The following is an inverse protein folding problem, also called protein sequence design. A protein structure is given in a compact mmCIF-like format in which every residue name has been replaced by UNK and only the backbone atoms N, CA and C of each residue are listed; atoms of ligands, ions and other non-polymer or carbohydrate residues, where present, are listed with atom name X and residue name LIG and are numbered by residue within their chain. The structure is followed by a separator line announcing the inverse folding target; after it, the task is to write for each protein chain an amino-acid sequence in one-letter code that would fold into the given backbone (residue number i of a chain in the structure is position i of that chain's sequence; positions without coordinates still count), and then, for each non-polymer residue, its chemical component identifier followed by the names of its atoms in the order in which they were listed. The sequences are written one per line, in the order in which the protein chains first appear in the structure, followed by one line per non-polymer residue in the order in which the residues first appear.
data_IF_548557272844
#
_entry.id   IF_548557272844
#
_cell.length_a   1.000
_cell.length_b   1.000
_cell.length_c   1.000
_cell.angle_alpha   90.00
_cell.angle_beta   90.00
_cell.angle_gamma   90.00
#
_symmetry.space_group_name_H-M   'P 1'
#
loop_
_entity.id
_entity.type
_entity.pdbx_description
1 polymer ?
#
# COMPACT_ATOMS: atom_id res chain seq x y z
N UNK A 1 47.61 -35.23 -33.23
CA UNK A 1 47.68 -34.70 -32.27
C UNK A 1 46.47 -33.66 -31.56
N UNK A 2 45.89 -34.96 -31.14
CA UNK A 2 43.84 -34.15 -30.83
C UNK A 2 44.69 -33.10 -29.25
N UNK A 3 44.13 -31.78 -29.35
CA UNK A 3 44.07 -30.77 -28.01
C UNK A 3 43.05 -31.19 -27.48
N UNK A 4 43.07 -31.56 -26.27
CA UNK A 4 41.85 -31.55 -24.95
C UNK A 4 41.60 -30.14 -25.16
N UNK A 5 40.81 -29.37 -25.61
CA UNK A 5 40.12 -27.65 -24.45
C UNK A 5 39.04 -28.55 -23.51
N UNK A 6 40.33 -28.20 -22.07
CA UNK A 6 38.83 -28.67 -20.89
C UNK A 6 38.09 -27.46 -20.91
N UNK A 7 36.86 -28.08 -21.07
CA UNK A 7 35.48 -27.73 -20.78
C UNK A 7 35.42 -27.47 -18.94
N UNK A 8 36.21 -26.94 -18.21
CA UNK A 8 35.38 -26.56 -16.93
C UNK A 8 34.43 -26.01 -17.06
N UNK A 9 33.21 -27.07 -16.90
CA UNK A 9 31.79 -26.94 -16.46
C UNK A 9 31.92 -26.14 -15.38
N UNK A 10 31.39 -24.67 -15.17
CA UNK A 10 31.71 -23.89 -13.64
C UNK A 10 30.06 -25.08 -12.99
N UNK A 11 30.24 -25.78 -12.24
CA UNK A 11 29.37 -26.16 -11.29
C UNK A 11 28.61 -25.30 -10.54
N UNK A 12 27.07 -24.39 -11.04
CA UNK A 12 27.09 -23.67 -10.13
C UNK A 12 26.52 -24.06 -8.44
N UNK A 13 27.22 -24.09 -7.82
CA UNK A 13 26.97 -24.66 -6.45
C UNK A 13 26.21 -23.79 -5.92
N UNK A 14 24.35 -24.46 -5.92
CA UNK A 14 23.60 -24.53 -5.16
C UNK A 14 23.72 -23.82 -3.53
N UNK A 15 23.33 -22.72 -3.73
CA UNK A 15 23.41 -22.35 -2.31
C UNK A 15 22.24 -23.35 -1.07
N UNK A 16 23.21 -23.18 -0.20
CA UNK A 16 22.18 -23.88 0.87
C UNK A 16 21.42 -22.95 1.29
N UNK A 17 20.05 -23.08 1.44
CA UNK A 17 18.63 -22.49 2.45
C UNK A 17 18.67 -23.32 3.52
N UNK A 18 18.25 -22.63 4.75
CA UNK A 18 17.38 -23.52 5.90
C UNK A 18 15.76 -23.35 5.57
N UNK A 19 15.26 -23.99 5.72
CA UNK A 19 13.93 -24.78 5.52
C UNK A 19 13.47 -24.30 6.86
N UNK A 20 14.34 -24.68 8.00
CA UNK A 20 13.47 -24.38 9.72
C UNK A 20 13.40 -22.86 9.88
N UNK A 21 12.44 -22.95 10.38
CA UNK A 21 12.14 -21.59 11.18
C UNK A 21 12.97 -21.33 12.20
N UNK A 22 13.60 -20.58 12.94
CA UNK A 22 14.18 -19.78 14.11
C UNK A 22 13.93 -19.80 15.12
N UNK A 23 14.19 -19.88 16.41
CA UNK A 23 13.75 -19.60 18.08
C UNK A 23 13.68 -18.29 18.25
N UNK A 24 14.83 -17.52 17.65
CA UNK A 24 15.45 -16.29 17.66
C UNK A 24 15.00 -15.23 16.34
N UNK A 25 14.67 -13.97 16.42
CA UNK A 25 14.96 -13.09 15.52
C UNK A 25 16.12 -12.66 14.79
N UNK A 26 16.16 -12.05 13.79
CA UNK A 26 17.18 -11.61 12.90
C UNK A 26 18.50 -10.63 13.62
N UNK A 27 18.14 -9.94 14.64
CA UNK A 27 18.51 -8.97 15.73
C UNK A 27 19.35 -9.69 16.78
N UNK A 28 18.85 -11.11 17.51
CA UNK A 28 19.05 -11.59 18.58
C UNK A 28 20.32 -12.77 17.81
N UNK A 29 20.52 -12.55 16.03
CA UNK A 29 21.19 -13.66 16.04
C UNK A 29 22.40 -12.91 15.42
N UNK A 30 22.57 -11.38 15.24
CA UNK A 30 23.51 -10.89 14.74
C UNK A 30 23.23 -10.86 13.14
N UNK A 31 22.77 -10.68 12.55
CA UNK A 31 22.24 -11.15 11.08
C UNK A 31 22.31 -9.53 10.59
N UNK A 32 21.54 -8.51 10.85
CA UNK A 32 21.84 -7.11 10.60
C UNK A 32 22.80 -6.36 11.23
N UNK A 33 23.71 -6.47 9.72
CA UNK A 33 25.19 -5.92 9.70
C UNK A 33 25.21 -5.25 8.36
N UNK A 34 26.07 -4.16 8.56
CA UNK A 34 26.22 -3.27 7.51
C UNK A 34 26.55 -3.88 6.48
N UNK A 35 27.44 -5.06 6.06
CA UNK A 35 27.97 -5.86 5.06
C UNK A 35 27.59 -7.40 4.64
N UNK A 36 26.36 -7.33 4.75
CA UNK A 36 25.89 -9.02 4.48
C UNK A 36 26.62 -10.03 3.20
N UNK A 37 26.80 -11.07 3.37
CA UNK A 37 27.00 -11.59 2.39
C UNK A 37 26.50 -11.94 2.18
N UNK A 38 25.97 -12.21 0.57
CA UNK A 38 25.12 -13.16 -0.59
C UNK A 38 24.63 -14.35 0.14
N UNK A 39 25.54 -15.01 0.41
CA UNK A 39 25.58 -16.83 1.18
C UNK A 39 24.32 -16.67 2.14
N UNK A 40 24.62 -15.51 3.04
CA UNK A 40 23.91 -15.51 4.51
C UNK A 40 22.81 -15.46 4.35
N UNK A 41 22.23 -14.43 3.21
CA UNK A 41 21.15 -13.75 2.71
C UNK A 41 20.28 -15.16 2.75
N UNK A 42 21.11 -15.86 1.46
CA UNK A 42 20.23 -17.33 0.88
C UNK A 42 20.26 -18.50 1.84
N UNK A 43 21.08 -18.50 2.80
CA UNK A 43 20.83 -19.23 3.96
C UNK A 43 20.04 -19.38 4.92
N UNK A 44 19.59 -17.55 4.93
CA UNK A 44 18.71 -17.08 6.33
C UNK A 44 17.67 -16.69 5.75
N UNK A 45 16.91 -16.40 4.21
CA UNK A 45 16.04 -15.53 4.07
C UNK A 45 14.49 -16.24 4.83
N UNK A 46 14.37 -17.55 4.48
CA UNK A 46 13.23 -18.03 4.84
C UNK A 46 13.03 -18.67 6.52
N UNK A 47 14.03 -18.23 7.16
CA UNK A 47 13.99 -18.77 8.16
C UNK A 47 13.98 -17.75 9.43
N UNK A 48 12.46 -16.96 9.42
CA UNK A 48 12.06 -16.05 10.07
C UNK A 48 11.31 -16.62 11.90
N UNK A 49 11.57 -15.92 12.54
CA UNK A 49 11.24 -16.37 13.79
C UNK A 49 9.65 -17.06 14.25
N UNK A 50 9.34 -18.00 14.21
CA UNK A 50 8.40 -18.56 14.25
C UNK A 50 7.32 -18.51 15.90
N UNK A 51 8.01 -17.85 16.76
CA UNK A 51 7.86 -17.60 17.80
C UNK A 51 7.38 -16.58 18.26
N UNK A 52 7.95 -15.61 17.35
CA UNK A 52 7.94 -14.03 17.54
C UNK A 52 7.19 -13.12 16.41
N UNK A 53 6.36 -14.46 15.76
CA UNK A 53 4.90 -13.84 14.77
C UNK A 53 4.13 -12.42 15.07
N UNK A 54 4.03 -12.68 15.72
CA UNK A 54 2.75 -12.22 16.68
C UNK A 54 3.15 -10.62 17.45
N UNK A 55 4.66 -10.85 17.63
CA UNK A 55 5.22 -9.59 18.77
C UNK A 55 5.36 -8.05 17.33
N UNK A 56 4.62 -7.09 17.95
CA UNK A 56 4.90 -5.94 17.47
C UNK A 56 6.68 -5.66 17.80
N UNK A 57 7.83 -5.24 17.03
CA UNK A 57 8.69 -4.48 17.64
C UNK A 57 9.10 -3.37 17.19
N UNK A 58 7.80 -2.44 16.08
CA UNK A 58 8.34 -1.20 15.69
C UNK A 58 6.90 -1.03 16.23
N UNK A 59 6.36 0.17 17.22
CA UNK A 59 5.15 1.01 17.56
C UNK A 59 4.76 1.78 17.03
N UNK A 60 4.96 2.47 15.55
CA UNK A 60 4.10 3.40 15.02
C UNK A 60 3.38 2.73 14.23
N UNK A 61 2.46 3.53 13.42
CA UNK A 61 1.45 2.31 11.98
C UNK A 61 2.64 1.62 11.05
N UNK A 62 1.87 0.73 10.43
CA UNK A 62 2.26 -0.14 9.46
C UNK A 62 1.70 -0.40 8.79
N UNK A 63 1.42 -0.02 7.84
CA UNK A 63 0.80 -0.35 6.37
C UNK A 63 1.55 -1.24 5.63
N UNK A 64 0.58 -2.05 4.86
CA UNK A 64 1.86 -3.40 4.01
C UNK A 64 0.16 -3.26 2.53
N UNK A 65 0.97 -2.85 1.72
CA UNK A 65 0.52 -2.76 0.51
C UNK A 65 0.51 -4.71 0.34
N UNK A 66 -0.66 -5.36 -0.61
CA UNK A 66 -1.01 -6.96 -1.22
C UNK A 66 -1.54 -6.57 -2.39
N UNK A 67 -0.65 -7.27 -3.39
CA UNK A 67 -1.32 -7.35 -4.94
C UNK A 67 -1.96 -8.56 -5.58
N UNK A 68 -2.46 -8.67 -5.94
CA UNK A 68 -2.74 -9.54 -6.73
C UNK A 68 -1.94 -11.00 -7.93
N UNK A 69 -1.55 -9.97 -8.41
CA UNK A 69 -0.11 -10.33 -9.33
C UNK A 69 1.52 -10.59 -8.28
N UNK A 70 0.88 -10.52 -6.85
CA UNK A 70 2.39 -11.41 -6.19
C UNK A 70 1.56 -11.99 -4.90
N UNK A 71 1.37 -13.11 -5.43
CA UNK A 71 -0.13 -14.09 -4.47
C UNK A 71 0.66 -14.34 -2.93
N UNK A 72 1.90 -13.89 -3.22
CA UNK A 72 2.73 -14.55 -1.88
C UNK A 72 2.57 -13.42 -0.47
N UNK A 73 2.06 -11.83 -0.53
CA UNK A 73 1.74 -11.02 0.15
C UNK A 73 0.55 -11.67 1.18
N UNK A 74 -0.58 -12.52 0.79
CA UNK A 74 -1.51 -12.88 0.88
C UNK A 74 -1.33 -13.90 1.98
N UNK A 75 -0.39 -14.79 1.97
CA UNK A 75 -0.12 -15.52 2.94
C UNK A 75 1.08 -14.81 3.89
N UNK A 76 1.72 -13.73 3.59
CA UNK A 76 2.42 -12.86 4.27
C UNK A 76 1.70 -11.95 5.19
N UNK A 77 0.21 -11.59 5.06
CA UNK A 77 -0.79 -11.01 5.89
C UNK A 77 -1.46 -11.89 6.48
N UNK A 78 -1.42 -12.90 6.29
CA UNK A 78 -2.07 -14.24 7.42
C UNK A 78 -1.11 -14.15 9.05
N UNK A 79 0.54 -14.55 8.46
CA UNK A 79 1.03 -15.09 8.96
C UNK A 79 1.61 -14.11 10.03
N UNK A 80 2.06 -12.68 9.18
CA UNK A 80 2.57 -11.46 9.93
C UNK A 80 1.41 -10.64 10.32
N UNK A 81 0.03 -10.72 10.23
CA UNK A 81 -0.88 -9.67 10.42
C UNK A 81 -0.85 -8.82 11.60
N UNK A 82 -0.06 -9.27 12.61
CA UNK A 82 -0.36 -9.07 13.91
C UNK A 82 1.03 -7.59 13.99
N UNK A 83 1.59 -7.59 12.92
CA UNK A 83 2.37 -6.74 12.79
C UNK A 83 2.06 -5.80 12.22
N UNK A 84 1.22 -5.66 11.49
CA UNK A 84 0.49 -4.60 10.41
C UNK A 84 -0.45 -3.73 11.52
N UNK A 85 -0.78 -2.89 11.30
CA UNK A 85 -2.09 -1.72 11.68
C UNK A 85 -2.94 -1.64 10.66
N UNK A 86 -2.27 -1.57 9.18
CA UNK A 86 -3.09 -1.03 8.46
C UNK A 86 -2.43 -2.61 6.89
N UNK A 87 -3.98 -3.00 6.53
CA UNK A 87 -3.62 -3.34 5.32
C UNK A 87 -4.18 -3.41 4.26
N UNK A 88 -3.68 -2.91 2.87
CA UNK A 88 -4.21 -2.15 1.82
C UNK A 88 -4.08 -3.13 0.51
N UNK A 89 -5.07 -3.97 0.20
CA UNK A 89 -5.10 -4.75 -0.89
C UNK A 89 -5.25 -3.88 -2.16
N UNK A 90 -4.61 -4.27 -3.35
CA UNK A 90 -4.38 -3.35 -4.63
C UNK A 90 -5.67 -3.89 -5.57
N UNK A 91 -7.02 -3.77 -5.08
CA UNK A 91 -8.02 -4.48 -6.10
C UNK A 91 -8.58 -2.98 -6.93
N UNK A 92 -8.84 -2.43 -6.25
CA UNK A 92 -9.73 -1.05 -6.27
C UNK A 92 -9.28 0.13 -7.78
N UNK A 93 -10.33 0.44 -8.68
CA UNK A 93 -10.17 1.75 -9.18
C UNK A 93 -11.82 2.35 -9.61
N UNK A 94 -11.60 3.78 -9.33
CA UNK A 94 -12.91 4.30 -9.64
C UNK A 94 -12.96 5.35 -10.96
N UNK A 95 -13.82 4.92 -11.65
CA UNK A 95 -14.40 5.07 -12.92
C UNK A 95 -15.21 6.54 -12.95
N UNK A 96 -15.22 7.92 -13.75
CA UNK A 96 -16.71 8.57 -13.87
C UNK A 96 -17.20 8.03 -15.22
N UNK A 97 -18.31 7.58 -15.26
CA UNK A 97 -19.21 7.17 -16.24
C UNK A 97 -20.17 8.13 -16.86
N UNK A 98 -20.85 8.92 -16.19
CA UNK A 98 -21.33 10.43 -16.62
C UNK A 98 -21.28 11.62 -15.23
N UNK A 99 -22.54 12.21 -15.29
CA UNK A 99 -22.73 12.93 -14.48
C UNK A 99 -23.12 12.23 -13.50
N UNK A 100 -22.60 12.25 -12.22
CA UNK A 100 -23.43 11.73 -10.65
C UNK A 100 -23.47 10.30 -10.98
N UNK A 101 -22.12 9.68 -11.88
CA UNK A 101 -22.42 8.15 -12.28
C UNK A 101 -20.81 7.91 -11.98
N UNK A 102 -20.21 6.97 -10.75
CA UNK A 102 -19.26 6.59 -10.25
C UNK A 102 -19.12 5.18 -10.16
N UNK A 103 -17.92 4.52 -11.01
CA UNK A 103 -18.28 2.61 -11.47
C UNK A 103 -16.88 2.33 -10.60
N UNK A 104 -16.80 1.69 -9.27
CA UNK A 104 -16.03 0.80 -8.25
C UNK A 104 -15.45 -0.62 -9.67
N UNK A 105 -14.22 -0.76 -9.92
CA UNK A 105 -14.04 -2.01 -10.66
C UNK A 105 -12.68 -2.54 -9.69
N UNK A 106 -12.81 -4.00 -9.89
CA UNK A 106 -11.78 -4.49 -9.47
C UNK A 106 -12.16 -5.49 -7.90
N UNK A 107 -13.39 -5.33 -7.96
CA UNK A 107 -14.14 -6.22 -6.67
C UNK A 107 -14.05 -7.68 -7.08
N UNK A 108 -13.89 -7.97 -8.01
CA UNK A 108 -13.52 -9.45 -8.81
C UNK A 108 -12.59 -10.47 -7.87
N UNK A 109 -11.71 -9.17 -7.94
CA UNK A 109 -10.11 -9.53 -6.83
C UNK A 109 -10.44 -9.65 -5.37
N UNK A 110 -11.57 -9.25 -4.88
CA UNK A 110 -11.92 -8.93 -3.63
C UNK A 110 -11.87 -10.43 -2.86
N UNK A 111 -11.32 -10.89 -1.99
CA UNK A 111 -11.39 -12.00 -1.61
C UNK A 111 -11.94 -11.73 -0.01
N UNK A 112 -13.09 -12.22 -0.29
CA UNK A 112 -13.42 -12.31 1.43
C UNK A 112 -13.34 -12.90 2.40
N UNK A 113 -13.23 -13.94 1.87
CA UNK A 113 -12.88 -15.68 2.52
C UNK A 113 -10.94 -14.84 3.56
N UNK A 114 -10.28 -14.34 2.71
CA UNK A 114 -9.14 -14.02 2.92
C UNK A 114 -9.02 -12.97 3.61
N UNK A 115 -9.90 -12.04 3.57
CA UNK A 115 -10.35 -10.64 4.49
C UNK A 115 -10.42 -11.29 5.97
N UNK A 116 -11.40 -12.51 5.84
CA UNK A 116 -11.50 -13.20 7.01
C UNK A 116 -10.74 -13.75 7.79
N UNK A 117 -9.69 -14.80 7.15
CA UNK A 117 -8.48 -15.17 7.85
C UNK A 117 -7.62 -14.38 8.24
N UNK A 118 -7.51 -12.83 7.80
CA UNK A 118 -6.50 -12.26 8.29
C UNK A 118 -6.81 -11.48 9.87
N UNK A 119 -8.47 -11.17 9.30
CA UNK A 119 -9.46 -10.26 10.45
C UNK A 119 -8.97 -11.29 12.04
N UNK A 120 -9.30 -13.26 11.29
CA UNK A 120 -8.83 -13.91 12.63
C UNK A 120 -7.49 -14.41 13.17
N UNK A 121 -6.88 -13.57 12.25
CA UNK A 121 -4.99 -13.96 12.99
C UNK A 121 -4.83 -12.87 13.54
N UNK A 122 -5.58 -11.41 13.60
CA UNK A 122 -5.07 -10.07 13.73
C UNK A 122 -6.27 -9.15 14.27
N UNK A 123 -6.36 -9.30 15.11
CA UNK A 123 -7.94 -8.47 15.56
C UNK A 123 -8.03 -7.15 15.35
N UNK A 124 -6.89 -6.18 15.70
CA UNK A 124 -6.51 -5.10 15.80
C UNK A 124 -6.24 -4.69 14.14
N UNK A 125 -6.23 -5.46 12.90
CA UNK A 125 -5.68 -5.24 11.75
C UNK A 125 -7.25 -3.82 11.08
N UNK A 126 -6.47 -3.01 10.20
CA UNK A 126 -7.59 -2.44 9.45
C UNK A 126 -6.99 -3.05 8.41
N UNK A 127 -8.35 -3.20 7.51
CA UNK A 127 -7.95 -3.48 5.55
C UNK A 127 -8.88 -2.68 4.91
N UNK A 128 -8.16 -1.88 4.24
CA UNK A 128 -7.82 -0.35 3.70
C UNK A 128 -7.76 -0.07 2.30
N UNK A 129 -8.61 -0.93 1.28
CA UNK A 129 -8.09 -1.15 0.11
C UNK A 129 -7.86 -0.05 -0.55
N UNK A 130 -6.73 0.12 -1.64
CA UNK A 130 -5.93 1.01 -2.49
C UNK A 130 -7.49 1.67 -3.52
N UNK A 131 -7.64 2.67 -3.65
CA UNK A 131 -8.51 3.43 -4.59
C UNK A 131 -7.31 3.82 -5.27
N UNK A 132 -7.70 3.58 -6.93
CA UNK A 132 -7.03 3.97 -8.02
C UNK A 132 -7.68 5.22 -8.63
N UNK A 133 -7.89 6.27 -9.42
CA UNK A 133 -8.84 7.16 -10.20
C UNK A 133 -8.19 6.95 -11.48
N UNK A 134 -8.95 5.66 -12.00
CA UNK A 134 -7.94 5.05 -13.43
C UNK A 134 -9.08 5.70 -14.91
N UNK A 135 -8.05 6.26 -15.60
CA UNK A 135 -8.74 6.80 -17.11
C UNK A 135 -9.65 8.14 -17.05
N UNK A 136 -9.19 8.64 -15.49
CA UNK A 136 -9.81 10.14 -15.37
C UNK A 136 -9.20 11.10 -16.27
N UNK A 137 -9.67 11.80 -16.92
CA UNK A 137 -9.41 12.87 -17.47
C UNK A 137 -9.23 14.59 -16.85
N UNK A 138 -8.58 15.47 -17.27
CA UNK A 138 -8.60 16.44 -16.53
C UNK A 138 -10.48 17.13 -16.60
N UNK A 139 -10.93 17.18 -17.87
CA UNK A 139 -12.45 17.21 -17.68
C UNK A 139 -13.71 16.71 -16.54
N UNK A 140 -13.03 15.09 -16.56
CA UNK A 140 -13.88 14.42 -15.63
C UNK A 140 -13.50 15.20 -14.37
N UNK A 141 -12.42 15.35 -13.54
CA UNK A 141 -11.43 16.70 -12.53
C UNK A 141 -12.43 17.73 -11.93
N UNK A 142 -12.41 18.08 -13.30
CA UNK A 142 -13.12 19.96 -13.29
C UNK A 142 -14.59 19.55 -13.40
N UNK A 143 -15.23 18.54 -13.88
CA UNK A 143 -16.64 18.20 -13.42
C UNK A 143 -16.89 18.16 -12.11
N UNK A 144 -16.06 17.28 -11.54
CA UNK A 144 -16.44 16.62 -10.35
C UNK A 144 -16.05 18.30 -9.70
N UNK A 145 -14.82 18.72 -9.43
CA UNK A 145 -14.58 19.91 -8.39
C UNK A 145 -15.40 20.86 -8.61
N UNK A 146 -15.99 20.89 -10.01
CA UNK A 146 -17.28 22.01 -10.24
C UNK A 146 -18.54 21.70 -9.46
N UNK A 147 -18.98 20.32 -9.10
CA UNK A 147 -20.22 20.44 -8.53
C UNK A 147 -20.34 19.17 -7.24
N UNK A 148 -20.67 20.01 -6.35
CA UNK A 148 -20.83 19.25 -4.45
C UNK A 148 -21.43 18.02 -4.50
N UNK A 149 -22.44 17.81 -5.82
CA UNK A 149 -24.06 16.62 -5.81
C UNK A 149 -22.65 15.67 -6.55
N UNK A 150 -21.50 16.03 -6.92
CA UNK A 150 -20.70 15.03 -7.75
C UNK A 150 -19.89 14.20 -6.66
N UNK A 151 -19.15 15.42 -5.62
CA UNK A 151 -18.34 15.26 -4.77
C UNK A 151 -18.80 14.55 -3.64
N UNK A 152 -20.18 14.86 -3.29
CA UNK A 152 -20.90 14.15 -2.62
C UNK A 152 -21.75 12.53 -2.82
N UNK A 153 -21.76 12.44 -4.12
CA UNK A 153 -22.19 11.30 -4.70
C UNK A 153 -20.78 10.04 -4.85
N UNK A 154 -20.00 10.99 -5.23
CA UNK A 154 -18.47 10.01 -5.02
C UNK A 154 -18.63 9.72 -3.59
N UNK A 155 -18.79 10.38 -2.60
CA UNK A 155 -18.54 10.42 -1.25
C UNK A 155 -19.45 9.15 -0.93
N UNK A 156 -20.52 8.96 -1.52
CA UNK A 156 -21.55 8.09 -1.15
C UNK A 156 -21.09 6.71 -1.78
N UNK A 157 -21.07 6.80 -2.84
CA UNK A 157 -20.43 5.30 -3.51
C UNK A 157 -19.36 4.91 -2.82
N UNK A 158 -18.26 5.71 -2.20
CA UNK A 158 -17.14 4.88 -1.60
C UNK A 158 -17.61 4.44 0.03
N UNK A 159 -18.27 5.14 0.69
CA UNK A 159 -19.20 4.70 2.04
C UNK A 159 -19.99 3.32 1.68
N UNK A 160 -20.81 2.98 0.64
CA UNK A 160 -21.55 2.07 0.33
C UNK A 160 -20.61 1.46 0.27
N UNK A 161 -20.00 1.20 -1.01
CA UNK A 161 -18.46 0.07 -0.93
C UNK A 161 -18.14 -0.60 0.42
N UNK A 162 -17.29 0.78 1.14
CA UNK A 162 -16.53 0.06 2.12
C UNK A 162 -17.83 -0.58 3.20
N UNK A 163 -18.67 -0.67 3.20
CA UNK A 163 -20.03 -1.39 4.19
C UNK A 163 -20.68 -2.05 3.31
N UNK A 164 -20.60 -2.58 1.76
CA UNK A 164 -20.90 -3.84 1.40
C UNK A 164 -19.93 -4.71 1.40
N UNK A 165 -18.60 -4.36 1.38
CA UNK A 165 -17.50 -5.14 1.62
C UNK A 165 -16.71 -5.27 2.52
N UNK A 166 -17.15 -4.80 3.71
CA UNK A 166 -16.73 -4.76 5.28
C UNK A 166 -15.09 -4.36 4.99
N UNK A 167 -14.77 -3.40 4.61
CA UNK A 167 -13.31 -2.39 4.27
C UNK A 167 -13.34 -1.55 5.89
N UNK A 168 -12.43 -1.17 6.11
CA UNK A 168 -11.86 -0.16 7.71
C UNK A 168 -12.07 1.17 6.75
N UNK A 169 -11.77 1.61 5.93
CA UNK A 169 -11.12 2.72 4.67
C UNK A 169 -10.96 2.31 3.61
N UNK A 170 -10.21 3.44 2.88
CA UNK A 170 -9.44 3.27 1.69
C UNK A 170 -8.15 4.03 1.62
N UNK A 171 -6.90 3.42 1.18
CA UNK A 171 -6.25 4.74 0.61
C UNK A 171 -6.40 4.92 -0.74
N UNK A 172 -6.00 6.41 -0.60
CA UNK A 172 -6.49 7.03 -2.33
C UNK A 172 -5.41 7.06 -2.60
N UNK A 173 -5.70 6.88 -4.39
CA UNK A 173 -4.30 7.66 -4.82
C UNK A 173 -4.98 8.74 -5.80
N UNK A 174 -4.61 9.28 -5.90
CA UNK A 174 -4.93 10.54 -6.92
C UNK A 174 -3.88 11.60 -6.71
N UNK A 175 -3.78 12.12 -5.80
CA UNK A 175 -2.66 13.60 -5.98
C UNK A 175 -1.55 13.56 -7.00
N UNK A 176 -0.61 12.69 -7.39
CA UNK A 176 0.11 12.74 -8.75
C UNK A 176 -0.73 13.50 -9.91
N UNK A 177 -1.89 12.73 -10.23
CA UNK A 177 -2.58 12.22 -11.40
C UNK A 177 -2.84 13.83 -12.30
N UNK A 178 -3.15 14.87 -11.54
CA UNK A 178 -3.06 16.36 -11.89
C UNK A 178 -2.00 17.38 -12.12
N UNK A 179 -0.34 16.51 -12.10
CA UNK A 179 0.44 17.51 -12.34
C UNK A 179 1.01 18.34 -12.06
N UNK A 180 0.50 18.61 -10.29
CA UNK A 180 0.00 20.09 -10.00
C UNK A 180 -0.57 21.29 -9.92
N UNK A 181 -2.07 21.04 -10.92
CA UNK A 181 -2.76 21.25 -10.81
C UNK A 181 -3.93 21.27 -10.26
N UNK A 182 -4.60 22.57 -10.09
CA UNK A 182 -6.02 22.04 -9.11
C UNK A 182 -5.86 21.93 -7.76
N UNK A 183 -4.70 22.18 -6.80
CA UNK A 183 -4.62 21.71 -5.76
C UNK A 183 -5.58 22.00 -4.91
N UNK A 184 -6.00 23.33 -5.31
CA UNK A 184 -7.03 23.59 -4.05
C UNK A 184 -8.61 22.67 -4.38
N UNK A 185 -9.10 22.52 -5.36
CA UNK A 185 -10.03 21.94 -5.42
C UNK A 185 -10.01 20.41 -5.37
N UNK A 186 -8.65 20.03 -5.54
CA UNK A 186 -8.59 18.30 -4.90
C UNK A 186 -8.27 18.20 -3.71
N UNK A 187 -7.74 19.10 -2.54
CA UNK A 187 -7.51 19.27 -1.62
C UNK A 187 -9.30 19.12 -1.10
N UNK A 188 -10.18 20.42 -1.34
CA UNK A 188 -11.42 20.28 -1.06
C UNK A 188 -12.03 19.34 -1.39
N UNK A 189 -12.06 18.22 -2.59
CA UNK A 189 -12.70 17.05 -2.99
C UNK A 189 -11.95 15.75 -1.47
N UNK A 190 -10.77 15.95 -0.95
CA UNK A 190 -9.90 15.06 -0.29
C UNK A 190 -10.81 15.31 1.27
N UNK A 191 -10.66 16.54 1.79
CA UNK A 191 -11.45 16.84 3.26
C UNK A 191 -12.69 16.39 3.00
N UNK A 192 -13.89 16.69 1.81
CA UNK A 192 -15.02 16.09 1.75
C UNK A 192 -15.20 14.63 1.87
N UNK A 193 -14.43 14.00 0.87
CA UNK A 193 -14.06 12.31 1.36
C UNK A 193 -13.71 12.06 2.51
N UNK A 194 -13.04 12.33 2.66
CA UNK A 194 -12.84 12.14 4.54
C UNK A 194 -13.56 12.37 5.42
N UNK A 195 -14.60 13.60 5.48
CA UNK A 195 -15.36 13.96 6.91
C UNK A 195 -16.77 12.40 6.12
N UNK A 196 -16.59 12.37 5.61
CA UNK A 196 -18.15 11.45 4.87
C UNK A 196 -17.68 9.97 5.25
N UNK A 197 -16.30 9.80 5.26
CA UNK A 197 -16.20 8.28 5.48
C UNK A 197 -15.71 8.57 6.79
N UNK A 198 -15.41 9.76 7.73
CA UNK A 198 -15.49 9.34 9.31
C UNK A 198 -16.43 9.55 9.65
N UNK A 199 -17.42 10.34 8.96
CA UNK A 199 -19.33 9.93 9.38
C UNK A 199 -19.50 8.67 9.50
N UNK A 200 -18.80 8.00 8.89
CA UNK A 200 -19.36 6.41 8.38
C UNK A 200 -18.21 5.29 9.34
N UNK A 201 -17.25 5.99 10.12
CA UNK A 201 -16.35 5.49 10.94
C UNK A 201 -15.44 4.52 10.25
N UNK A 202 -15.18 5.18 9.06
CA UNK A 202 -13.99 4.53 8.04
C UNK A 202 -12.61 5.72 7.59
N UNK A 203 -11.66 4.96 7.27
CA UNK A 203 -10.62 5.68 7.73
C UNK A 203 -10.08 6.30 5.99
N UNK A 204 -9.79 7.40 5.99
CA UNK A 204 -8.64 8.00 4.81
C UNK A 204 -7.83 7.91 5.11
N UNK A 205 -6.50 7.19 3.79
CA UNK A 205 -5.28 7.49 3.90
C UNK A 205 -4.95 8.05 2.60
N UNK A 206 -4.01 8.95 2.22
CA UNK A 206 -3.61 9.67 1.07
C UNK A 206 -2.39 9.22 0.69
N UNK A 207 -2.41 8.65 -0.64
CA UNK A 207 -0.61 8.37 -1.29
C UNK A 207 0.01 9.86 -1.91
N UNK A 208 0.93 10.08 -1.27
CA UNK A 208 1.93 11.59 -1.60
C UNK A 208 3.10 11.07 -1.97
N UNK A 209 3.55 11.40 -3.07
CA UNK A 209 4.85 11.63 -3.57
C UNK A 209 5.98 12.19 -2.84
N UNK A 210 7.08 12.10 -2.50
CA UNK A 210 8.19 12.36 -1.57
C UNK A 210 8.11 14.34 -1.75
N UNK A 211 8.58 14.83 -0.60
CA UNK A 211 8.68 16.50 -0.51
C UNK A 211 9.52 16.78 -1.60
N UNK A 212 11.04 16.27 -1.59
CA UNK A 212 11.68 16.37 -2.27
C UNK A 212 11.63 15.75 -3.64
N UNK A 213 11.91 16.54 -5.13
CA UNK A 213 11.60 15.54 -5.96
C UNK A 213 13.21 15.11 -6.59
N UNK A 214 12.79 13.75 -7.19
CA UNK A 214 14.14 12.86 -6.87
C UNK A 214 15.32 13.16 -7.65
N UNK A 215 16.63 13.32 -7.44
CA UNK A 215 17.46 14.18 -8.53
C UNK A 215 17.60 15.05 -8.28
N UNK A 216 16.85 16.16 -7.71
CA UNK A 216 16.89 17.56 -7.22
C UNK A 216 17.25 17.49 -5.65
N UNK A 217 17.34 19.01 -5.27
CA UNK A 217 17.28 19.53 -3.93
C UNK A 217 16.04 20.80 -3.81
N UNK A 218 15.06 20.21 -5.34
CA UNK A 218 13.71 21.23 -5.23
C UNK A 218 12.55 20.51 -4.81
N UNK A 219 11.56 21.31 -4.09
CA UNK A 219 10.41 20.97 -3.67
C UNK A 219 9.61 20.38 -4.84
N UNK A 220 9.08 18.81 -4.20
CA UNK A 220 8.47 18.43 -5.30
C UNK A 220 6.28 18.54 -5.19
N UNK A 221 5.41 17.39 -5.41
CA UNK A 221 4.46 18.17 -5.56
C UNK A 221 3.57 18.07 -4.59
N UNK A 222 4.06 17.85 -3.40
CA UNK A 222 3.35 17.91 -1.96
C UNK A 222 4.50 18.04 -1.09
N UNK A 223 4.12 19.12 -0.78
CA UNK A 223 5.31 19.80 0.55
C UNK A 223 4.11 19.85 1.66
N UNK A 224 5.16 20.86 2.95
CA UNK A 224 4.41 21.16 4.17
C UNK A 224 3.52 21.82 3.92
N UNK A 225 2.79 22.74 2.52
CA UNK A 225 1.88 23.69 2.23
C UNK A 225 0.72 22.84 2.45
N UNK A 226 0.78 21.71 1.67
CA UNK A 226 -0.66 20.98 1.26
C UNK A 226 -0.98 19.34 2.53
N UNK A 227 0.14 19.56 3.09
CA UNK A 227 0.64 18.93 4.26
C UNK A 227 -0.40 19.42 5.62
N UNK A 228 -0.28 20.41 5.67
CA UNK A 228 -0.76 21.31 7.08
C UNK A 228 -2.25 21.19 6.91
N UNK A 229 -2.76 21.78 5.40
CA UNK A 229 -4.16 21.52 5.08
C UNK A 229 -5.26 20.31 5.47
N UNK A 230 -4.28 19.40 4.74
CA UNK A 230 -5.06 17.55 5.18
C UNK A 230 -4.58 17.02 6.18
N UNK A 231 -3.39 17.47 7.35
CA UNK A 231 -2.98 16.72 8.51
C UNK A 231 -3.71 16.63 9.55
N UNK A 232 -5.47 17.89 9.14
CA UNK A 232 -6.27 17.31 10.64
C UNK A 232 -7.18 16.67 9.81
N UNK A 233 -7.58 16.24 8.72
CA UNK A 233 -8.91 15.40 7.91
C UNK A 233 -8.48 14.32 7.52
N UNK A 234 -7.43 13.84 7.11
CA UNK A 234 -6.55 12.47 6.71
C UNK A 234 -6.16 11.63 7.84
N UNK A 235 -6.24 10.43 7.64
CA UNK A 235 -6.11 9.55 9.00
C UNK A 235 -4.40 9.36 8.82
N UNK A 236 -3.83 9.35 7.93
CA UNK A 236 -2.81 9.16 7.47
C UNK A 236 -2.10 9.12 5.80
N UNK A 237 -0.65 9.21 5.93
CA UNK A 237 -0.20 9.62 4.42
C UNK A 237 0.51 8.23 4.16
N UNK A 238 0.47 7.98 2.70
CA UNK A 238 1.34 6.94 2.52
C UNK A 238 2.31 7.02 1.92
N UNK A 239 3.54 8.08 2.69
CA UNK A 239 4.47 8.55 1.54
C UNK A 239 5.43 7.66 0.73
N UNK A 240 5.84 7.91 -0.33
CA UNK A 240 6.18 7.37 -1.56
C UNK A 240 7.92 7.40 -1.25
N UNK A 241 8.50 7.26 0.00
CA UNK A 241 10.08 7.47 -0.03
C UNK A 241 10.99 6.51 -0.84
N UNK A 242 10.76 5.82 -1.42
CA UNK A 242 11.29 4.79 -2.59
C UNK A 242 11.62 5.23 -3.99
N UNK A 243 11.87 4.59 -5.00
CA UNK A 243 12.25 4.47 -6.53
C UNK A 243 12.83 6.01 -7.11
N UNK A 244 14.55 6.41 -5.91
CA UNK A 244 14.85 7.06 -6.17
C UNK A 244 15.93 7.42 -7.40
N UNK A 245 16.02 6.11 -7.95
CA UNK A 245 16.78 5.94 -9.05
C UNK A 245 16.25 5.57 -10.37
#
# INVERSE_FOLDING_TARGET
TLSKTDAKKGATKNLEEKMLHSDKNVQDRGLVVVDPKAKDIILEHRSYCSKKTKERHFLGDVLGYITPWNSHGYDIAKVFGNKFTLISPVWLQVKRRGKETFQFTGLHDADKGWMKDVRKNSKPIKIVPRILFDGWTYQDFESVFGSEDEIEELSKNMVLLAKNENFDGFVVEVWSQLGNQKQTELIHLLIHLSEALHEAQLKLILVIPPAVAAGTNQPGMFTKKEFDQLASAIDAFSLMTYDYS
#
